data_IF_376142500678
#
_entry.id   IF_376142500678
#
_cell.length_a   1.000
_cell.length_b   1.000
_cell.length_c   1.000
_cell.angle_alpha   90.00
_cell.angle_beta   90.00
_cell.angle_gamma   90.00
#
_symmetry.space_group_name_H-M   'P 1'
#
loop_
_entity.id
_entity.type
_entity.pdbx_description
1 polymer ?
#
# COMPACT_ATOMS: atom_id res chain seq x y z
N UNK A 1 -10.05 30.17 -7.39
CA UNK A 1 -10.07 28.81 -6.33
C UNK A 1 -11.67 29.20 -6.00
N UNK A 2 -11.51 30.50 -5.53
CA UNK A 2 -13.43 30.88 -4.21
C UNK A 2 -14.27 30.51 -5.03
N UNK A 3 -14.23 31.65 -6.46
CA UNK A 3 -15.19 31.43 -7.38
C UNK A 3 -15.93 30.17 -8.06
N UNK A 4 -14.70 29.30 -7.88
CA UNK A 4 -14.97 27.55 -8.39
C UNK A 4 -15.39 26.72 -7.92
N UNK A 5 -16.10 27.26 -6.20
CA UNK A 5 -16.51 26.51 -4.83
C UNK A 5 -15.25 25.94 -4.16
N UNK A 6 -14.38 26.02 -3.99
CA UNK A 6 -13.74 25.94 -2.54
C UNK A 6 -13.24 26.86 -1.74
N UNK A 7 -14.10 26.36 -0.36
CA UNK A 7 -14.21 26.90 0.55
C UNK A 7 -13.21 27.07 1.35
N UNK A 8 -12.65 28.49 1.47
CA UNK A 8 -11.42 28.94 2.32
C UNK A 8 -11.37 30.25 3.33
N UNK A 9 -11.87 29.55 4.75
CA UNK A 9 -12.56 29.96 5.60
C UNK A 9 -11.51 31.26 6.11
N UNK A 10 -10.43 31.29 5.75
CA UNK A 10 -9.44 32.98 6.27
C UNK A 10 -8.43 32.43 4.86
N UNK A 11 -8.54 33.20 3.61
CA UNK A 11 -7.57 33.26 2.32
C UNK A 11 -6.33 33.74 3.29
N UNK A 12 -5.73 34.35 4.01
CA UNK A 12 -4.24 34.97 4.28
C UNK A 12 -4.00 33.95 5.23
N UNK A 13 -4.34 32.87 5.78
CA UNK A 13 -3.77 31.72 6.89
C UNK A 13 -3.72 30.49 5.74
N UNK A 14 -4.11 30.71 4.50
CA UNK A 14 -3.61 29.94 3.44
C UNK A 14 -2.44 29.73 2.30
N UNK A 15 -1.38 29.46 1.95
CA UNK A 15 -0.26 29.34 1.28
C UNK A 15 0.07 28.11 0.22
N UNK A 16 -0.26 28.74 -1.39
CA UNK A 16 -0.20 28.16 -2.11
C UNK A 16 0.82 28.51 -2.71
N UNK A 17 1.78 27.58 -3.53
CA UNK A 17 2.78 27.85 -3.59
C UNK A 17 3.33 28.29 -5.44
N UNK A 18 3.95 28.98 -5.87
CA UNK A 18 3.94 29.81 -7.00
C UNK A 18 3.65 28.50 -8.66
N UNK A 19 4.16 27.21 -7.88
CA UNK A 19 4.13 26.64 -8.77
C UNK A 19 3.20 25.12 -8.92
N UNK A 20 2.13 25.58 -8.66
CA UNK A 20 0.85 24.83 -8.34
C UNK A 20 0.01 25.29 -9.13
N UNK A 21 -0.59 24.42 -10.18
CA UNK A 21 -1.96 24.99 -10.67
C UNK A 21 -2.93 24.96 -9.98
N UNK A 22 -3.24 26.36 -9.84
CA UNK A 22 -5.09 26.16 -8.97
C UNK A 22 -6.17 25.36 -10.00
N UNK A 23 -5.92 25.24 -10.91
CA UNK A 23 -7.00 24.62 -11.58
C UNK A 23 -6.90 22.77 -11.03
N UNK A 24 -6.04 22.31 -10.70
CA UNK A 24 -6.09 21.21 -9.66
C UNK A 24 -6.47 21.26 -8.22
N UNK A 25 -6.53 22.42 -8.18
CA UNK A 25 -6.99 22.58 -6.32
C UNK A 25 -8.74 22.98 -6.41
N UNK A 26 -9.37 23.64 -7.45
CA UNK A 26 -10.63 24.23 -7.96
C UNK A 26 -11.65 23.13 -7.76
N UNK A 27 -11.79 22.55 -7.25
CA UNK A 27 -12.58 21.61 -6.70
C UNK A 27 -13.73 22.43 -5.63
N UNK A 28 -15.38 21.70 -6.59
CA UNK A 28 -16.65 22.26 -5.41
C UNK A 28 -16.07 21.60 -4.36
N UNK A 29 -16.76 22.47 -3.65
CA UNK A 29 -16.93 21.79 -2.09
C UNK A 29 -15.41 21.32 -1.19
N UNK A 30 -14.40 21.32 -1.90
CA UNK A 30 -13.30 21.45 -0.81
C UNK A 30 -13.09 23.10 -0.21
N UNK A 31 -12.50 22.12 1.08
CA UNK A 31 -12.25 22.95 1.90
C UNK A 31 -10.47 22.72 2.32
N UNK A 32 -10.12 24.34 2.73
CA UNK A 32 -9.06 24.54 3.30
C UNK A 32 -8.71 25.14 4.21
N UNK A 33 -8.45 24.80 5.38
CA UNK A 33 -8.58 25.11 6.72
C UNK A 33 -7.57 26.28 6.70
N UNK A 34 -7.32 27.03 7.62
CA UNK A 34 -6.70 28.34 7.99
C UNK A 34 -4.68 27.29 8.13
N UNK A 35 -3.69 27.84 8.18
CA UNK A 35 -2.01 26.82 8.33
C UNK A 35 -2.49 25.94 6.81
N UNK A 36 -2.99 26.04 5.81
CA UNK A 36 -2.68 24.77 4.81
C UNK A 36 -1.08 25.46 4.24
N UNK A 37 -0.62 24.44 4.08
CA UNK A 37 0.46 24.83 3.08
C UNK A 37 0.57 24.27 1.51
N UNK A 38 0.84 24.66 0.48
CA UNK A 38 -0.17 23.78 -0.78
C UNK A 38 1.22 23.65 -1.47
N UNK A 39 1.78 22.79 -1.78
CA UNK A 39 3.09 22.54 -3.13
C UNK A 39 2.80 21.50 -3.63
N UNK A 40 3.91 21.62 -4.65
CA UNK A 40 4.41 20.73 -5.60
C UNK A 40 3.19 21.09 -7.19
N UNK A 41 3.64 20.68 -8.09
CA UNK A 41 3.02 21.33 -9.58
C UNK A 41 2.01 19.51 -9.43
N UNK A 42 2.18 18.65 -9.08
CA UNK A 42 1.33 17.25 -8.90
C UNK A 42 0.01 17.40 -8.51
N UNK A 43 0.15 18.48 -6.86
CA UNK A 43 -0.60 18.54 -6.03
C UNK A 43 -2.42 18.30 -6.59
N UNK A 44 -3.32 17.56 -6.10
CA UNK A 44 -4.76 17.80 -6.92
C UNK A 44 -5.33 17.33 -5.64
N UNK A 45 -6.86 18.42 -5.34
CA UNK A 45 -7.46 18.31 -4.79
C UNK A 45 -9.11 18.27 -5.43
N UNK A 46 -9.37 16.78 -4.81
CA UNK A 46 -11.41 16.82 -5.65
C UNK A 46 -12.09 17.38 -4.77
N UNK A 47 -13.36 17.20 -5.04
CA UNK A 47 -14.43 17.81 -4.62
C UNK A 47 -14.98 17.26 -3.34
N UNK A 48 -15.36 18.44 -2.26
CA UNK A 48 -15.93 17.47 -0.89
C UNK A 48 -14.21 17.89 -0.27
N UNK A 49 -12.87 17.39 -0.51
CA UNK A 49 -12.00 17.15 0.27
C UNK A 49 -11.63 18.44 1.41
N UNK A 50 -11.20 17.61 2.40
CA UNK A 50 -10.93 18.66 3.48
C UNK A 50 -9.39 18.95 4.05
N UNK A 51 -8.87 20.29 4.12
CA UNK A 51 -7.51 20.00 4.80
C UNK A 51 -7.26 21.13 6.03
N UNK A 52 -6.54 20.13 6.69
CA UNK A 52 -6.37 21.32 7.91
C UNK A 52 -7.16 21.66 8.90
N UNK A 53 -8.15 20.71 8.79
CA UNK A 53 -9.08 20.43 9.77
C UNK A 53 -9.09 20.50 11.09
N UNK A 54 -8.32 19.48 12.10
CA UNK A 54 -7.56 19.84 13.11
C UNK A 54 -6.29 20.41 13.41
N UNK A 55 -6.08 21.42 12.29
CA UNK A 55 -4.17 21.50 12.85
C UNK A 55 -3.71 21.87 11.24
N UNK A 56 -2.74 22.77 11.14
CA UNK A 56 -1.78 22.94 10.80
C UNK A 56 -1.47 21.92 9.68
N UNK A 57 -1.40 21.72 8.28
CA UNK A 57 -1.26 20.71 6.96
C UNK A 57 0.09 21.23 6.09
N UNK A 58 1.10 20.57 5.42
CA UNK A 58 1.45 20.84 4.70
C UNK A 58 1.20 19.74 3.63
N UNK A 59 0.41 19.97 2.42
CA UNK A 59 0.74 18.61 1.10
C UNK A 59 1.48 19.53 0.24
N UNK A 60 2.17 18.36 -0.68
CA UNK A 60 3.10 18.76 -1.41
C UNK A 60 3.08 17.31 -3.00
N UNK A 61 2.62 17.68 -4.09
CA UNK A 61 2.20 16.77 -4.55
C UNK A 61 1.52 15.13 -4.48
N UNK A 62 0.74 15.56 -3.57
CA UNK A 62 -0.61 14.61 -3.17
C UNK A 62 -1.59 15.14 -3.76
N UNK A 63 -2.46 13.74 -4.08
CA UNK A 63 -3.72 13.68 -4.69
C UNK A 63 -4.72 13.61 -4.13
N UNK A 64 -6.03 13.97 -3.06
CA UNK A 64 -6.68 14.09 -2.21
C UNK A 64 -7.84 14.13 -3.08
N UNK A 65 -8.48 13.12 -2.75
CA UNK A 65 -10.28 12.39 -3.96
C UNK A 65 -11.26 13.09 -3.12
N UNK A 66 -12.26 12.72 -3.52
CA UNK A 66 -13.59 13.25 -3.32
C UNK A 66 -13.91 12.70 -1.84
N UNK A 67 -14.09 13.72 -0.95
CA UNK A 67 -14.52 13.68 0.28
C UNK A 67 -13.34 13.26 1.21
N UNK A 68 -12.23 12.80 0.80
CA UNK A 68 -10.94 12.52 1.27
C UNK A 68 -10.78 13.91 2.51
N UNK A 69 -9.85 13.32 3.33
CA UNK A 69 -9.75 14.58 4.43
C UNK A 69 -8.03 14.31 4.91
N UNK A 70 -7.25 15.41 5.43
CA UNK A 70 -5.93 14.93 5.77
C UNK A 70 -6.36 16.49 6.94
N UNK A 71 -6.28 15.54 8.12
CA UNK A 71 -6.51 16.37 9.07
C UNK A 71 -5.48 17.31 9.96
N UNK A 72 -4.46 17.11 9.16
CA UNK A 72 -3.23 17.87 9.90
C UNK A 72 -1.99 17.05 9.38
N UNK A 73 -0.53 18.03 9.70
CA UNK A 73 0.90 17.30 9.62
C UNK A 73 1.25 17.77 8.44
N UNK A 74 2.00 16.32 7.85
CA UNK A 74 2.69 16.77 6.24
C UNK A 74 2.19 15.34 5.50
N UNK A 75 1.65 16.09 4.34
CA UNK A 75 1.70 14.52 3.09
C UNK A 75 2.09 15.19 2.13
N UNK A 76 3.31 14.31 1.55
CA UNK A 76 3.89 14.53 0.20
C UNK A 76 3.81 12.97 -0.55
N UNK A 77 3.72 13.14 -1.73
CA UNK A 77 3.56 12.15 -2.92
C UNK A 77 2.57 10.91 -2.32
N UNK A 78 1.31 11.38 -2.18
CA UNK A 78 0.34 10.13 -1.35
C UNK A 78 -0.65 10.46 -2.24
N UNK A 79 -1.88 9.04 -2.39
CA UNK A 79 -2.87 9.53 -2.98
C UNK A 79 -4.20 8.87 -1.85
N UNK A 80 -4.86 9.62 -1.82
CA UNK A 80 -6.06 9.22 -0.66
C UNK A 80 -7.18 9.11 -1.66
N UNK A 81 -7.86 7.92 -1.69
CA UNK A 81 -9.22 7.89 -2.42
C UNK A 81 -10.56 8.14 -1.90
N UNK A 82 -11.50 8.27 -2.51
CA UNK A 82 -12.86 8.50 -1.87
C UNK A 82 -13.17 8.57 -0.92
N UNK A 83 -13.58 9.38 0.18
CA UNK A 83 -13.74 9.27 1.76
C UNK A 83 -12.48 8.70 2.46
N UNK A 84 -11.08 8.94 1.95
CA UNK A 84 -9.80 8.10 2.77
C UNK A 84 -9.39 9.65 3.97
N UNK A 85 -8.79 8.99 5.08
CA UNK A 85 -8.76 10.25 6.12
C UNK A 85 -7.56 9.86 6.83
N UNK A 86 -6.21 11.22 6.61
CA UNK A 86 -5.47 11.18 7.56
C UNK A 86 -5.85 11.79 8.79
N UNK A 87 -5.29 11.06 9.66
CA UNK A 87 -5.74 12.24 10.89
C UNK A 87 -5.17 13.02 11.42
N UNK A 88 -5.14 13.98 12.05
CA UNK A 88 -3.79 14.91 13.07
C UNK A 88 -2.89 14.83 12.76
N UNK A 89 -1.99 15.33 13.00
CA UNK A 89 -0.44 15.18 12.97
C UNK A 89 0.22 13.74 12.12
N UNK A 90 -0.33 13.58 10.69
CA UNK A 90 0.32 12.53 9.46
C UNK A 90 1.45 13.02 9.60
N UNK A 91 2.42 11.90 9.51
CA UNK A 91 3.89 12.44 8.42
C UNK A 91 3.82 11.32 7.40
N UNK A 92 3.20 11.67 6.42
CA UNK A 92 2.73 10.58 5.47
C UNK A 92 4.10 10.80 3.79
N UNK A 93 4.59 10.14 3.42
CA UNK A 93 5.75 9.73 2.47
C UNK A 93 5.17 9.52 1.25
N UNK A 94 6.10 9.27 0.20
CA UNK A 94 5.70 8.76 -1.57
C UNK A 94 5.90 7.53 -1.31
N UNK A 95 4.93 6.77 -2.74
CA UNK A 95 5.16 5.77 -2.92
C UNK A 95 3.83 5.12 -1.95
N UNK A 96 2.34 6.20 -1.04
CA UNK A 96 1.23 5.89 0.09
C UNK A 96 0.27 5.92 -0.91
N UNK A 97 -0.63 4.68 -0.63
CA UNK A 97 -1.78 5.30 -1.32
C UNK A 97 -3.08 4.21 0.08
N UNK A 98 -4.05 5.48 0.63
CA UNK A 98 -5.14 4.81 1.21
C UNK A 98 -6.19 5.13 -0.06
N UNK A 99 -6.79 3.34 -0.08
CA UNK A 99 -8.16 3.33 -0.88
C UNK A 99 -8.92 3.62 -0.23
N UNK A 100 -10.42 3.90 -0.77
CA UNK A 100 -11.76 4.12 0.01
C UNK A 100 -11.72 4.25 1.16
N UNK A 101 -12.46 4.80 1.85
CA UNK A 101 -12.35 5.02 3.39
C UNK A 101 -11.31 4.33 4.06
N UNK A 102 -9.69 4.36 3.81
CA UNK A 102 -9.23 3.54 4.47
C UNK A 102 -8.62 4.67 5.57
N UNK A 103 -8.59 4.82 6.43
CA UNK A 103 -9.10 5.51 7.64
C UNK A 103 -7.25 5.70 8.68
N UNK A 104 -6.71 6.42 9.33
CA UNK A 104 -5.93 6.75 10.32
C UNK A 104 -6.35 7.73 11.24
N UNK A 105 -5.99 7.47 12.63
CA UNK A 105 -6.42 7.98 13.73
C UNK A 105 -4.89 8.87 13.93
N UNK A 106 -4.68 10.07 14.88
CA UNK A 106 -3.89 10.74 14.85
C UNK A 106 -2.25 9.94 15.46
N UNK A 107 -1.15 10.84 14.64
CA UNK A 107 0.19 10.40 14.76
C UNK A 107 0.75 9.95 14.22
N UNK A 108 0.61 9.13 13.05
CA UNK A 108 0.55 7.84 11.80
C UNK A 108 1.58 8.13 11.41
N UNK A 109 3.15 7.35 10.57
CA UNK A 109 3.77 7.85 10.19
C UNK A 109 3.88 6.61 8.91
N UNK A 110 3.73 7.22 7.66
CA UNK A 110 3.68 6.49 6.36
C UNK A 110 4.77 6.52 5.37
N UNK A 111 5.19 5.53 4.54
CA UNK A 111 6.01 5.59 3.33
C UNK A 111 6.08 4.56 2.74
N UNK A 112 5.91 4.26 1.75
CA UNK A 112 5.63 3.01 0.57
C UNK A 112 4.66 2.21 1.26
N UNK A 113 3.04 2.78 1.66
CA UNK A 113 2.35 1.96 2.48
C UNK A 113 1.42 2.00 1.46
N UNK A 114 0.53 0.82 1.10
CA UNK A 114 -0.80 0.45 0.45
C UNK A 114 -1.56 -0.12 1.55
N UNK A 115 -2.85 0.81 1.58
CA UNK A 115 -4.19 0.40 2.48
C UNK A 115 -5.37 0.54 1.43
N UNK A 116 -5.72 -1.32 1.22
CA UNK A 116 -6.93 -0.74 0.47
C UNK A 116 -8.05 -0.52 1.57
N UNK A 117 -9.20 -0.72 0.51
CA UNK A 117 -10.44 -0.14 1.07
C UNK A 117 -11.00 -0.56 2.56
N UNK A 118 -11.52 0.47 3.65
CA UNK A 118 -11.31 0.36 4.91
C UNK A 118 -10.29 0.01 5.96
N UNK A 119 -9.05 -0.20 5.48
CA UNK A 119 -7.93 -0.41 6.69
C UNK A 119 -7.69 0.79 7.68
N UNK A 120 -8.10 0.35 8.80
CA UNK A 120 -8.35 1.27 9.54
C UNK A 120 -6.47 1.36 10.87
N UNK A 121 -5.96 2.32 10.51
CA UNK A 121 -4.47 2.57 11.47
C UNK A 121 -5.36 3.32 13.18
N UNK A 122 -4.94 2.89 13.88
CA UNK A 122 -5.06 3.57 15.38
C UNK A 122 -3.72 4.66 15.31
N UNK A 123 -4.14 5.55 16.24
CA UNK A 123 -2.85 6.07 16.83
C UNK A 123 -1.53 6.07 17.31
N UNK A 124 -0.45 6.70 17.34
CA UNK A 124 1.01 6.54 17.42
C UNK A 124 1.36 5.61 16.53
N UNK A 125 1.16 5.31 15.24
CA UNK A 125 1.81 4.52 14.57
C UNK A 125 2.75 4.54 13.38
N UNK A 126 4.18 4.09 13.18
CA UNK A 126 4.33 3.58 12.17
C UNK A 126 4.37 2.40 11.10
N UNK A 127 3.95 2.27 9.62
CA UNK A 127 3.79 1.71 9.21
C UNK A 127 4.04 1.48 7.46
N UNK A 128 4.98 1.89 7.70
CA UNK A 128 5.78 1.79 6.26
C UNK A 128 6.17 0.71 5.97
N UNK A 129 6.63 0.83 3.93
CA UNK A 129 6.46 -0.61 3.73
C UNK A 129 5.79 -1.74 3.77
N UNK A 130 4.02 -1.78 3.95
CA UNK A 130 3.52 -2.86 4.23
C UNK A 130 2.21 -2.43 3.12
N UNK A 131 1.99 -3.72 2.31
CA UNK A 131 0.23 -3.40 1.61
C UNK A 131 -0.57 -4.45 3.01
N UNK A 132 -1.39 -3.62 3.46
CA UNK A 132 -2.52 -4.31 4.30
C UNK A 132 -4.26 -4.24 3.02
N UNK A 133 -4.49 -5.22 2.98
CA UNK A 133 -6.09 -5.37 2.39
C UNK A 133 -6.37 -5.43 3.42
N UNK A 134 -8.15 -4.75 2.77
CA UNK A 134 -9.06 -4.29 4.03
C UNK A 134 -9.97 -5.82 4.20
N UNK A 135 -11.28 -5.35 4.99
CA UNK A 135 -12.24 -6.38 5.31
C UNK A 135 -13.57 -6.43 4.28
N UNK A 136 -14.42 -6.72 4.86
CA UNK A 136 -15.82 -6.66 3.46
C UNK A 136 -16.55 -5.11 4.14
N UNK A 137 -16.16 -4.15 4.44
CA UNK A 137 -16.83 -2.69 4.53
C UNK A 137 -15.98 -1.92 6.19
N UNK A 138 -16.95 -1.19 6.52
CA UNK A 138 -16.09 0.06 7.32
C UNK A 138 -16.28 -0.73 8.92
N UNK A 139 -17.36 -1.29 9.46
CA UNK A 139 -17.78 -1.73 10.26
C UNK A 139 -16.98 -3.67 10.13
N UNK A 140 -16.51 -4.23 9.19
CA UNK A 140 -15.88 -4.73 9.10
C UNK A 140 -14.63 -4.60 8.51
N UNK A 141 -13.51 -4.07 8.55
CA UNK A 141 -12.10 -3.62 8.54
C UNK A 141 -11.01 -4.28 8.89
N UNK A 142 -10.21 -4.29 8.38
CA UNK A 142 -8.60 -4.36 8.68
C UNK A 142 -8.44 -3.07 9.94
N UNK A 143 -7.65 -4.01 10.95
CA UNK A 143 -7.87 -3.06 12.01
C UNK A 143 -5.79 -3.20 12.30
N UNK A 144 -5.24 -1.73 12.64
CA UNK A 144 -4.04 -1.96 13.02
C UNK A 144 -3.97 -0.67 14.53
N UNK A 145 -4.10 -1.41 16.06
CA UNK A 145 -4.19 -0.69 16.72
C UNK A 145 -2.96 0.11 17.10
N UNK A 146 -3.83 1.01 18.34
CA UNK A 146 -2.69 2.38 18.28
C UNK A 146 -1.39 1.57 18.98
N UNK A 147 -0.11 2.39 18.44
CA UNK A 147 0.92 2.38 19.18
C UNK A 147 1.62 0.77 18.64
N UNK A 148 1.42 0.49 17.17
CA UNK A 148 1.80 -0.17 16.55
C UNK A 148 2.87 0.11 15.50
N UNK A 149 4.08 -0.74 15.56
CA UNK A 149 5.66 -0.47 14.45
C UNK A 149 5.90 -1.85 13.32
N UNK A 150 5.45 -1.02 12.31
CA UNK A 150 5.90 -2.49 11.80
C UNK A 150 7.87 -1.88 11.38
N UNK A 151 8.67 -2.78 11.73
CA UNK A 151 10.20 -2.55 11.60
C UNK A 151 10.31 -3.22 10.21
N UNK A 152 10.88 -1.83 9.86
CA UNK A 152 11.34 -2.03 8.29
C UNK A 152 12.51 -1.97 7.86
N UNK A 153 13.75 -1.44 8.49
CA UNK A 153 14.68 -1.73 8.85
C UNK A 153 15.64 -2.55 9.48
N UNK A 154 16.94 -3.14 8.95
CA UNK A 154 17.96 -4.21 9.63
C UNK A 154 18.96 -3.36 10.38
N UNK A 155 19.32 -3.99 11.42
CA UNK A 155 21.02 -4.04 11.81
C UNK A 155 22.56 -3.94 10.59
N UNK A 156 22.08 -4.61 9.92
CA UNK A 156 22.05 -4.94 8.47
C UNK A 156 22.51 -3.80 7.68
N UNK A 157 21.53 -2.39 7.95
CA UNK A 157 21.31 -1.27 7.13
C UNK A 157 20.57 -1.25 5.90
N UNK A 158 19.66 -2.74 6.05
CA UNK A 158 18.69 -3.25 4.95
C UNK A 158 16.96 -3.07 5.42
N UNK A 159 16.34 -3.03 3.27
CA UNK A 159 15.24 -2.31 3.77
C UNK A 159 14.34 -3.38 2.71
N UNK A 160 14.58 -4.58 2.98
CA UNK A 160 14.10 -5.79 1.54
C UNK A 160 13.48 -6.26 3.03
N UNK A 161 12.36 -5.02 3.74
CA UNK A 161 11.30 -5.90 4.66
C UNK A 161 9.64 -5.68 4.43
N UNK A 162 9.80 -5.52 3.26
CA UNK A 162 8.18 -5.31 2.93
C UNK A 162 7.36 -6.52 3.58
N UNK A 163 6.29 -5.92 3.84
CA UNK A 163 5.17 -6.58 4.57
C UNK A 163 4.00 -6.64 3.75
N UNK A 164 3.33 -8.05 3.45
CA UNK A 164 1.88 -8.19 2.89
C UNK A 164 1.08 -8.80 3.78
N UNK A 165 -0.20 -8.13 4.25
CA UNK A 165 -0.86 -8.36 5.01
C UNK A 165 -2.17 -8.87 4.17
N UNK A 166 -3.03 -9.96 4.41
CA UNK A 166 -4.16 -10.47 3.10
C UNK A 166 -2.60 -10.67 1.85
N UNK A 167 -3.42 -10.42 0.62
CA UNK A 167 -3.01 -10.23 -0.76
C UNK A 167 -3.50 -9.33 -1.55
N UNK A 168 -3.14 -9.08 -2.20
CA UNK A 168 -4.29 -8.21 -3.61
C UNK A 168 -5.26 -9.29 -4.58
N UNK A 169 -4.62 -10.65 -4.97
CA UNK A 169 -5.97 -11.34 -6.03
C UNK A 169 -6.69 -11.41 -5.47
N UNK A 170 -7.01 -11.75 -3.96
CA UNK A 170 -8.28 -11.58 -2.73
C UNK A 170 -8.70 -10.47 -2.51
N UNK A 171 -7.68 -9.31 -2.26
CA UNK A 171 -7.90 -8.44 -1.42
C UNK A 171 -8.55 -7.59 -2.12
N UNK A 172 -8.89 -7.42 -3.37
CA UNK A 172 -9.11 -6.64 -4.33
C UNK A 172 -10.79 -6.75 -4.39
N UNK A 173 -11.31 -8.05 -4.02
CA UNK A 173 -12.68 -8.48 -3.73
C UNK A 173 -13.51 -8.41 -3.07
N UNK A 174 -12.89 -7.73 -1.91
CA UNK A 174 -13.59 -6.96 -0.61
C UNK A 174 -14.95 -8.17 -0.12
N UNK A 175 -14.17 -9.05 0.31
CA UNK A 175 -15.23 -10.35 0.85
C UNK A 175 -14.45 -10.94 1.67
N UNK A 176 -12.94 -10.82 2.04
CA UNK A 176 -12.16 -11.36 2.98
C UNK A 176 -12.35 -11.29 4.15
N UNK A 177 -11.97 -12.23 4.96
CA UNK A 177 -11.97 -12.03 6.44
C UNK A 177 -10.85 -10.72 6.90
N UNK A 178 -11.34 -9.70 7.58
CA UNK A 178 -10.22 -9.03 7.87
C UNK A 178 -8.97 -9.48 8.83
N UNK A 179 -7.76 -8.39 8.68
CA UNK A 179 -6.78 -9.24 9.39
C UNK A 179 -6.85 -7.80 10.60
N UNK A 180 -6.51 -8.24 11.68
CA UNK A 180 -6.23 -7.39 13.38
C UNK A 180 -5.52 -7.96 13.65
N UNK A 181 -4.48 -6.19 13.54
CA UNK A 181 -3.43 -6.36 14.06
C UNK A 181 -3.45 -5.55 15.69
N UNK A 182 -3.51 -6.08 16.76
CA UNK A 182 -3.88 -5.87 18.17
C UNK A 182 -2.62 -4.54 18.59
N UNK A 183 -2.94 -3.22 19.10
CA UNK A 183 -2.02 -2.33 19.66
C UNK A 183 -0.96 -2.73 20.67
N UNK A 184 -0.45 -1.47 20.47
CA UNK A 184 0.94 -1.74 21.60
C UNK A 184 1.69 -3.26 20.82
N UNK A 185 1.56 -3.58 19.57
CA UNK A 185 1.80 -4.69 18.71
C UNK A 185 3.05 -4.36 18.22
N UNK A 186 3.74 -5.02 17.25
CA UNK A 186 4.64 -4.80 15.62
C UNK A 186 4.70 -6.10 14.93
N UNK A 187 5.84 -5.56 13.86
CA UNK A 187 5.85 -6.51 12.93
C UNK A 187 6.73 -6.34 12.25
N UNK A 188 7.86 -7.58 12.61
CA UNK A 188 9.23 -7.58 11.77
C UNK A 188 8.90 -7.97 10.29
N UNK A 189 9.09 -7.05 9.38
CA UNK A 189 9.38 -7.19 8.23
C UNK A 189 11.05 -8.42 7.37
N UNK A 190 10.81 -8.47 6.55
CA UNK A 190 9.45 -9.07 5.70
C UNK A 190 8.67 -9.79 6.49
N UNK A 191 7.28 -9.80 6.59
CA UNK A 191 6.74 -10.57 6.99
C UNK A 191 5.17 -10.85 6.44
N UNK A 192 4.57 -12.23 5.98
CA UNK A 192 3.23 -12.43 5.11
C UNK A 192 1.76 -12.71 6.23
N UNK A 193 0.98 -12.14 6.31
CA UNK A 193 -0.14 -13.09 7.19
C UNK A 193 -1.24 -13.04 6.19
N UNK A 194 -1.76 -14.13 6.82
CA UNK A 194 -2.90 -14.27 6.00
C UNK A 194 -4.49 -13.83 6.63
N UNK A 195 -5.44 -13.56 6.06
CA UNK A 195 -6.51 -13.05 6.22
C UNK A 195 -7.13 -13.85 7.42
N UNK A 196 -7.99 -13.21 8.22
CA UNK A 196 -8.55 -13.61 9.55
C UNK A 196 -7.60 -13.25 10.47
N UNK A 197 -6.52 -13.01 9.92
CA UNK A 197 -5.31 -13.31 11.37
C UNK A 197 -5.64 -12.55 12.37
N UNK A 198 -5.51 -12.74 13.71
CA UNK A 198 -5.75 -12.00 14.72
C UNK A 198 -4.49 -11.51 15.47
N UNK A 199 -3.46 -10.61 15.45
CA UNK A 199 -2.26 -10.66 16.58
C UNK A 199 -3.47 -10.18 17.72
N UNK A 200 -2.64 -10.75 19.19
CA UNK A 200 -3.29 -9.83 20.29
C UNK A 200 -2.45 -8.69 20.88
N UNK A 201 -2.92 -7.56 21.33
CA UNK A 201 -2.32 -6.67 21.72
C UNK A 201 -0.76 -7.05 22.25
N UNK A 202 0.27 -6.30 22.06
CA UNK A 202 1.58 -6.77 22.55
C UNK A 202 2.40 -7.44 21.81
N UNK A 203 1.71 -8.12 20.46
CA UNK A 203 2.37 -9.37 20.03
C UNK A 203 3.37 -8.50 19.33
N UNK A 204 4.75 -9.04 19.34
CA UNK A 204 5.99 -8.77 18.15
C UNK A 204 6.02 -9.87 16.90
N UNK A 205 4.95 -9.68 15.85
CA UNK A 205 5.00 -10.73 15.04
C UNK A 205 6.48 -11.01 13.83
N UNK A 206 6.87 -12.12 14.05
CA UNK A 206 8.56 -12.28 13.63
C UNK A 206 8.03 -13.24 11.77
N UNK A 207 7.29 -13.91 12.04
CA UNK A 207 7.34 -15.08 11.32
C UNK A 207 6.10 -14.86 10.70
N UNK A 208 5.59 -15.41 9.21
CA UNK A 208 5.11 -15.52 8.23
C UNK A 208 3.86 -16.42 8.74
N UNK A 209 2.60 -16.17 9.03
CA UNK A 209 1.31 -16.63 9.16
C UNK A 209 0.40 -16.97 8.31
N UNK A 210 0.51 -18.19 7.15
CA UNK A 210 0.15 -18.38 6.24
C UNK A 210 -1.32 -18.89 5.91
N UNK A 211 -1.50 -19.31 6.85
CA UNK A 211 -2.93 -20.12 7.28
C UNK A 211 -3.64 -18.79 7.57
N UNK A 212 -5.22 -19.23 6.99
CA UNK A 212 -6.41 -18.21 7.14
C UNK A 212 -6.94 -18.49 8.47
N UNK A 213 -7.49 -17.45 8.81
CA UNK A 213 -8.29 -17.42 10.74
C UNK A 213 -7.24 -17.76 11.92
N UNK A 214 -6.22 -17.61 12.14
CA UNK A 214 -5.59 -17.80 13.43
C UNK A 214 -4.88 -16.45 14.30
N UNK A 215 -5.39 -16.99 15.22
CA UNK A 215 -4.75 -16.41 16.86
C UNK A 215 -3.50 -15.95 17.09
N UNK A 216 -2.51 -14.88 16.79
CA UNK A 216 -1.33 -15.24 17.76
C UNK A 216 -1.05 -14.65 18.41
N UNK A 217 -1.04 -14.93 19.43
CA UNK A 217 -0.58 -14.47 20.76
C UNK A 217 1.01 -14.72 21.39
N UNK A 218 1.61 -13.35 20.96
CA UNK A 218 3.27 -12.99 21.34
C UNK A 218 3.43 -14.07 23.18
N UNK A 219 4.37 -15.04 23.52
CA UNK A 219 4.79 -14.54 24.69
C UNK A 219 5.62 -13.30 24.85
N UNK A 220 6.44 -13.29 26.36
CA UNK A 220 7.47 -12.57 26.44
C UNK A 220 9.15 -12.85 25.94
N UNK A 221 9.49 -12.46 25.16
CA UNK A 221 10.89 -12.88 24.77
C UNK A 221 11.97 -13.23 26.05
N UNK A 222 12.00 -14.57 26.04
CA UNK A 222 13.44 -14.44 27.13
C UNK A 222 14.47 -13.45 26.76
N UNK A 223 14.73 -12.88 28.02
CA UNK A 223 16.15 -11.70 27.88
C UNK A 223 17.03 -12.77 27.73
N UNK A 224 18.13 -12.66 26.52
CA UNK A 224 19.27 -12.73 25.87
C UNK A 224 20.31 -11.87 25.71
N UNK A 225 21.36 -11.93 26.19
CA UNK A 225 22.82 -11.00 26.41
C UNK A 225 24.18 -12.02 25.59
N UNK A 226 24.33 -11.70 24.49
CA UNK A 226 25.43 -12.93 23.78
C UNK A 226 25.79 -11.54 23.01
N UNK A 227 27.58 -12.04 23.03
CA UNK A 227 28.54 -10.96 22.10
C UNK A 227 27.70 -11.03 20.73
N UNK A 228 27.50 -9.38 19.78
CA UNK A 228 27.32 -9.42 18.71
C UNK A 228 27.94 -10.55 17.49
N UNK A 229 27.42 -11.43 16.88
CA UNK A 229 28.24 -12.12 16.00
C UNK A 229 27.85 -11.24 14.84
N UNK A 230 29.07 -10.58 14.11
CA UNK A 230 29.02 -9.85 12.67
C UNK A 230 28.51 -10.54 11.57
N UNK A 231 28.70 -12.31 11.62
CA UNK A 231 28.95 -13.44 10.40
C UNK A 231 27.20 -13.96 11.02
N UNK A 232 26.17 -13.22 11.18
CA UNK A 232 24.84 -13.94 11.31
C UNK A 232 24.08 -14.45 10.28
N UNK A 233 23.84 -15.52 10.17
CA UNK A 233 22.77 -15.64 9.14
C UNK A 233 21.50 -14.54 8.73
N UNK A 234 21.18 -14.05 7.75
CA UNK A 234 20.36 -13.07 7.27
C UNK A 234 18.66 -13.80 7.04
N UNK A 235 18.72 -15.62 7.24
CA UNK A 235 17.59 -16.23 6.18
C UNK A 235 17.43 -15.34 4.90
N UNK A 236 17.91 -15.39 4.43
CA UNK A 236 17.86 -14.79 2.66
C UNK A 236 16.65 -15.36 1.99
N UNK A 237 17.00 -17.15 1.96
CA UNK A 237 16.23 -17.70 1.43
C UNK A 237 14.33 -17.11 1.51
N UNK A 238 14.80 -16.60 3.03
CA UNK A 238 12.96 -15.61 3.34
C UNK A 238 12.37 -14.71 2.71
N UNK A 239 13.78 -13.70 2.66
CA UNK A 239 14.01 -12.39 2.65
C UNK A 239 13.02 -11.94 1.20
N UNK A 240 14.35 -13.35 0.40
CA UNK A 240 13.90 -12.84 -0.85
C UNK A 240 12.77 -13.13 -1.66
N UNK A 241 12.33 -15.08 -0.92
CA UNK A 241 10.84 -15.05 -1.54
C UNK A 241 9.65 -14.42 -0.71
N UNK A 242 9.73 -13.43 0.14
CA UNK A 242 8.88 -12.56 0.59
C UNK A 242 8.52 -11.77 -0.36
N UNK A 243 10.28 -10.69 -0.57
CA UNK A 243 9.98 -9.93 -1.80
C UNK A 243 9.75 -9.87 -3.05
N UNK A 244 10.19 -11.09 -3.58
CA UNK A 244 9.37 -11.78 -4.54
C UNK A 244 7.80 -11.55 -4.90
N UNK A 245 6.99 -12.30 -3.65
CA UNK A 245 5.67 -12.42 -3.80
C UNK A 245 5.24 -11.02 -3.61
N UNK A 246 5.91 -10.37 -2.73
CA UNK A 246 5.67 -8.78 -2.36
C UNK A 246 5.24 -7.95 -3.80
N UNK A 247 6.48 -8.08 -4.51
CA UNK A 247 6.53 -7.62 -5.94
C UNK A 247 5.80 -8.39 -6.67
N UNK A 248 4.99 -9.20 -6.88
CA UNK A 248 4.13 -9.85 -7.50
C UNK A 248 2.96 -9.56 -7.48
N UNK A 249 2.76 -9.27 -6.08
CA UNK A 249 1.37 -8.71 -5.58
C UNK A 249 1.39 -6.72 -6.14
N UNK A 250 2.83 -6.65 -6.23
CA UNK A 250 2.22 -5.18 -6.87
C UNK A 250 1.90 -5.23 -8.00
N UNK A 251 2.63 -6.04 -9.52
CA UNK A 251 2.05 -6.11 -10.02
C UNK A 251 1.02 -6.76 -10.79
N UNK A 252 0.34 -7.17 -9.76
CA UNK A 252 -1.18 -7.88 -9.96
C UNK A 252 -1.92 -6.32 -9.66
N UNK A 253 -1.65 -5.50 -8.26
CA UNK A 253 -2.18 -4.16 -8.43
C UNK A 253 -2.57 -3.36 -9.59
N UNK A 254 -1.33 -3.06 -10.21
CA UNK A 254 -1.00 -2.22 -11.58
C UNK A 254 -1.99 -2.62 -12.42
N UNK A 255 -2.13 -4.27 -12.78
CA UNK A 255 -2.88 -4.59 -13.63
C UNK A 255 -4.57 -4.87 -12.61
N UNK A 256 -4.66 -4.61 -12.16
CA UNK A 256 -5.98 -4.35 -11.65
C UNK A 256 -6.39 -2.83 -11.48
N UNK A 257 -5.12 -1.88 -11.16
CA UNK A 257 -5.94 -0.56 -11.81
C UNK A 257 -5.68 -0.57 -12.92
N UNK A 258 -5.07 -1.18 -14.13
CA UNK A 258 -5.31 -0.83 -15.64
C UNK A 258 -6.49 -1.39 -16.15
N UNK A 259 -6.92 -2.56 -15.49
CA UNK A 259 -8.01 -3.41 -15.90
C UNK A 259 -9.36 -2.83 -15.34
N UNK A 260 -9.45 -2.47 -14.65
CA UNK A 260 -10.64 -2.44 -13.37
C UNK A 260 -10.58 -0.85 -13.14
N UNK A 261 -9.55 -0.44 -12.51
CA UNK A 261 -10.05 0.83 -11.36
C UNK A 261 -9.99 2.09 -12.60
N UNK A 262 -9.30 1.68 -14.18
CA UNK A 262 -9.54 2.87 -14.95
C UNK A 262 -11.03 3.11 -15.54
N UNK A 263 -11.98 1.68 -15.31
CA UNK A 263 -13.04 1.55 -16.02
C UNK A 263 -14.03 2.48 -14.70
N UNK A 264 -13.66 3.13 -13.68
CA UNK A 264 -14.38 3.57 -13.10
C UNK A 264 -13.90 5.08 -12.81
N UNK A 265 -13.17 5.54 -13.88
CA UNK A 265 -12.63 7.13 -13.67
C UNK A 265 -13.38 7.64 -14.28
N UNK A 266 -13.99 8.70 -13.38
CA UNK A 266 -15.33 9.22 -13.53
C UNK A 266 -15.53 10.32 -11.83
N UNK A 267 -16.77 11.29 -11.58
CA UNK A 267 -16.35 11.81 -10.29
C UNK A 267 -15.76 11.59 -9.25
N UNK A 268 -16.50 10.56 -8.52
CA UNK A 268 -15.77 9.90 -7.64
C UNK A 268 -14.06 9.47 -7.65
N UNK A 269 -13.82 9.10 -8.67
CA UNK A 269 -12.62 8.58 -9.37
C UNK A 269 -11.86 9.40 -10.23
N UNK A 270 -11.34 10.80 -9.87
CA UNK A 270 -10.80 11.46 -11.65
C UNK A 270 -9.62 11.28 -11.77
N UNK A 271 -9.46 11.22 -13.04
CA UNK A 271 -7.92 11.06 -13.70
C UNK A 271 -7.24 11.12 -13.62
N UNK A 272 -6.94 12.48 -12.52
CA UNK A 272 -5.55 12.82 -11.51
C UNK A 272 -5.11 11.59 -10.41
N UNK A 273 -6.41 11.10 -9.68
CA UNK A 273 -6.34 10.55 -8.85
C UNK A 273 -5.79 8.58 -9.12
N UNK A 274 -6.33 9.09 -10.65
CA UNK A 274 -5.55 7.48 -11.70
C UNK A 274 -4.54 7.64 -11.74
N UNK A 275 -4.18 8.24 -11.86
CA UNK A 275 -2.24 8.55 -12.50
C UNK A 275 -1.51 8.68 -10.91
N UNK A 276 -2.09 9.43 -10.15
CA UNK A 276 -1.33 9.45 -8.60
C UNK A 276 -1.00 7.90 -8.06
N UNK A 277 -2.13 6.99 -8.03
CA UNK A 277 -2.31 5.98 -8.05
C UNK A 277 -1.40 5.06 -8.94
N UNK A 278 -1.40 4.87 -10.02
CA UNK A 278 -0.71 4.02 -10.81
C UNK A 278 0.86 4.37 -10.70
N UNK A 279 1.15 5.96 -10.97
CA UNK A 279 2.67 6.34 -10.45
C UNK A 279 2.87 6.45 -8.58
N UNK A 280 2.43 5.77 -8.03
CA UNK A 280 2.59 5.49 -7.01
C UNK A 280 3.21 3.84 -6.53
N UNK A 281 1.61 3.32 -7.22
CA UNK A 281 2.65 1.52 -7.23
C UNK A 281 3.65 1.09 -8.43
N UNK A 282 3.87 2.18 -9.30
CA UNK A 282 4.69 1.94 -10.09
C UNK A 282 6.41 2.21 -9.04
N UNK A 283 6.14 3.34 -8.85
CA UNK A 283 6.97 3.78 -7.69
C UNK A 283 7.72 2.88 -6.16
N UNK A 284 6.59 1.96 -6.25
CA UNK A 284 6.51 1.04 -4.83
C UNK A 284 7.40 -0.32 -5.74
N UNK A 285 6.96 -0.54 -6.96
CA UNK A 285 7.72 -1.94 -7.47
C UNK A 285 8.97 -1.06 -7.78
N UNK A 286 9.41 -0.14 -8.17
CA UNK A 286 10.88 0.54 -8.24
C UNK A 286 11.55 0.26 -6.95
N UNK A 287 10.91 0.69 -6.13
CA UNK A 287 11.66 0.75 -4.88
C UNK A 287 12.04 -0.60 -3.94
N UNK A 288 11.45 -1.58 -4.43
CA UNK A 288 11.10 -2.56 -4.09
C UNK A 288 12.34 -3.41 -4.82
N UNK A 289 12.45 -3.42 -6.17
CA UNK A 289 13.21 -3.97 -6.92
C UNK A 289 14.89 -3.45 -6.69
N UNK A 290 14.58 -1.77 -6.16
CA UNK A 290 16.28 -1.22 -5.68
C UNK A 290 16.62 -2.04 -4.27
N UNK A 291 15.70 -2.10 -3.40
CA UNK A 291 15.78 -2.95 -1.91
C UNK A 291 16.69 -3.99 -2.58
N UNK A 292 16.14 -5.12 -2.88
CA UNK A 292 16.62 -6.13 -3.85
C UNK A 292 17.67 -6.32 -4.19
N UNK A 293 17.90 -5.09 -5.25
CA UNK A 293 19.29 -4.97 -6.02
C UNK A 293 20.23 -4.39 -4.42
N UNK A 294 20.11 -3.54 -3.86
CA UNK A 294 20.70 -3.35 -2.80
C UNK A 294 21.23 -4.61 -1.72
N UNK A 295 20.33 -5.38 -1.50
CA UNK A 295 20.57 -6.63 -0.91
C UNK A 295 21.28 -7.66 -1.82
N UNK A 296 21.31 -7.85 -2.92
CA UNK A 296 22.13 -8.37 -3.60
C UNK A 296 23.27 -7.76 -3.54
N UNK A 297 23.98 -6.71 -3.37
CA UNK A 297 25.26 -6.01 -3.66
C UNK A 297 25.80 -6.47 -2.64
N UNK A 298 25.36 -6.77 -0.89
CA UNK A 298 26.28 -5.82 0.23
C UNK A 298 26.67 -7.69 0.44
N UNK A 299 28.25 -7.47 0.90
CA UNK A 299 29.08 -8.40 1.77
C UNK A 299 27.96 -9.63 2.22
N UNK A 300 28.81 -11.03 1.96
CA UNK A 300 28.09 -12.04 2.58
C UNK A 300 28.57 -12.09 3.97
N UNK A 301 27.83 -12.27 4.57
CA UNK A 301 28.18 -13.16 5.89
C UNK A 301 28.24 -14.43 6.14
N UNK A 302 29.05 -15.27 6.85
CA UNK A 302 29.84 -16.85 6.93
C UNK A 302 28.62 -17.90 6.90
N UNK A 303 27.12 -17.19 7.22
CA UNK A 303 26.24 -18.07 7.65
C UNK A 303 25.23 -18.65 7.17
N UNK A 304 24.93 -18.09 5.41
CA UNK A 304 23.54 -18.32 4.64
C UNK A 304 24.57 -19.02 3.39
N UNK A 305 25.69 -19.67 3.43
CA UNK A 305 27.18 -19.84 2.29
C UNK A 305 26.45 -20.83 1.12
N UNK A 306 25.53 -21.09 0.67
CA UNK A 306 25.14 -21.54 -0.38
C UNK A 306 24.10 -20.49 -1.20
N UNK A 307 22.86 -20.05 -0.56
CA UNK A 307 21.92 -18.98 -1.38
C UNK A 307 22.48 -17.78 -1.46
N UNK A 308 24.28 -17.35 -0.61
CA UNK A 308 24.39 -16.65 -0.76
C UNK A 308 25.86 -16.50 -1.95
N UNK A 309 25.91 -17.81 -1.97
CA UNK A 309 27.06 -17.99 -3.18
C UNK A 309 26.31 -18.09 -4.24
N UNK A 310 24.89 -18.24 -4.50
CA UNK A 310 23.92 -18.41 -5.36
C UNK A 310 23.06 -16.92 -6.00
N UNK A 311 22.72 -16.07 -4.77
CA UNK A 311 22.62 -14.69 -5.44
C UNK A 311 22.93 -13.90 -5.99
N UNK A 312 24.18 -14.00 -5.71
CA UNK A 312 25.31 -12.57 -6.71
C UNK A 312 25.29 -13.03 -7.99
N UNK A 313 25.37 -14.03 -8.32
CA UNK A 313 25.70 -14.69 -9.71
C UNK A 313 24.26 -14.39 -10.54
N UNK A 314 22.79 -15.31 -9.48
CA UNK A 314 21.49 -14.98 -10.29
C UNK A 314 21.13 -13.71 -10.47
N UNK A 315 21.55 -12.69 -9.13
CA UNK A 315 20.49 -11.52 -9.48
C UNK A 315 20.45 -11.21 -10.53
N UNK A 316 21.42 -10.31 -11.21
CA UNK A 316 21.41 -9.91 -12.82
C UNK A 316 20.03 -10.13 -13.43
N UNK A 317 19.85 -11.12 -13.64
CA UNK A 317 19.11 -11.99 -14.49
C UNK A 317 17.56 -12.04 -13.75
N UNK A 318 17.68 -12.21 -12.31
CA UNK A 318 16.37 -11.22 -11.63
C UNK A 318 16.12 -10.07 -12.09
N UNK A 319 16.60 -9.14 -11.60
CA UNK A 319 16.71 -7.78 -11.85
C UNK A 319 16.51 -7.10 -13.23
N UNK A 320 16.89 -8.09 -14.18
CA UNK A 320 16.63 -7.61 -15.55
C UNK A 320 15.20 -8.31 -16.32
N UNK A 321 14.90 -9.43 -15.56
CA UNK A 321 13.39 -9.79 -15.60
C UNK A 321 12.12 -8.73 -15.05
N UNK A 322 12.82 -8.39 -13.81
CA UNK A 322 11.39 -7.50 -13.22
C UNK A 322 11.56 -6.83 -13.88
N UNK A 323 12.55 -5.58 -14.05
CA UNK A 323 12.50 -4.35 -14.94
C UNK A 323 11.86 -4.46 -16.71
N UNK A 324 12.06 -6.44 -17.28
CA UNK A 324 11.27 -6.00 -18.53
C UNK A 324 9.69 -6.11 -18.09
N UNK A 325 8.94 -6.62 -16.98
CA UNK A 325 7.96 -6.40 -16.37
C UNK A 325 7.73 -5.21 -15.80
N UNK A 326 8.71 -4.43 -15.32
CA UNK A 326 8.57 -2.75 -15.03
C UNK A 326 7.82 -1.98 -16.41
N UNK A 327 8.89 -2.21 -17.54
CA UNK A 327 9.20 -1.17 -18.31
C UNK A 327 7.83 -2.15 -19.34
N UNK A 328 7.34 -3.17 -19.33
CA UNK A 328 6.16 -3.31 -20.08
C UNK A 328 6.57 -4.08 -21.29
N UNK A 329 7.57 -4.97 -21.34
CA UNK A 329 8.40 -5.49 -22.27
C UNK A 329 7.94 -6.76 -22.01
N UNK A 330 7.43 -7.51 -20.72
CA UNK A 330 6.85 -8.49 -20.37
C UNK A 330 6.04 -8.33 -19.95
N UNK A 331 5.01 -8.68 -20.96
CA UNK A 331 2.93 -8.26 -20.24
C UNK A 331 2.27 -9.09 -19.37
N UNK A 332 1.94 -8.80 -18.43
CA UNK A 332 0.78 -9.81 -17.61
C UNK A 332 -0.49 -10.19 -18.35
N UNK A 333 -0.76 -11.04 -18.47
CA UNK A 333 -2.58 -11.94 -18.50
C UNK A 333 -2.92 -11.05 -18.39
N UNK A 334 -4.03 -10.43 -19.53
CA UNK A 334 -5.34 -9.53 -19.29
C UNK A 334 -6.16 -10.24 -18.35
N UNK A 335 -7.16 -9.51 -17.79
CA UNK A 335 -7.94 -9.69 -16.97
C UNK A 335 -9.46 -10.57 -17.78
N UNK A 336 -10.14 -11.84 -17.26
CA UNK A 336 -10.63 -12.61 -18.01
C UNK A 336 -11.83 -11.92 -18.64
N UNK A 337 -12.46 -12.16 -19.69
CA UNK A 337 -13.28 -11.29 -20.43
C UNK A 337 -14.88 -11.62 -19.76
N UNK A 338 -15.20 -13.01 -19.31
CA UNK A 338 -16.18 -13.28 -18.88
C UNK A 338 -16.36 -12.50 -16.97
N UNK A 339 -15.00 -11.97 -16.23
CA UNK A 339 -14.96 -11.05 -15.12
C UNK A 339 -15.28 -9.52 -15.92
N UNK A 340 -14.55 -9.19 -16.74
CA UNK A 340 -14.51 -7.73 -16.88
C UNK A 340 -16.10 -7.36 -17.81
N UNK A 341 -17.00 -8.48 -18.12
CA UNK A 341 -18.47 -8.24 -18.68
C UNK A 341 -19.34 -8.40 -17.52
N UNK A 342 -19.13 -9.00 -16.16
CA UNK A 342 -20.15 -8.68 -15.36
C UNK A 342 -19.18 -7.88 -14.58
N UNK A 343 -18.13 -7.08 -14.76
CA UNK A 343 -17.77 -5.93 -13.50
C UNK A 343 -18.47 -4.88 -14.57
N UNK A 344 -18.59 -4.63 -15.89
CA UNK A 344 -19.47 -3.24 -16.66
C UNK A 344 -20.90 -3.50 -15.99
N UNK A 345 -21.67 -4.73 -16.16
CA UNK A 345 -22.84 -4.81 -15.76
C UNK A 345 -23.38 -4.16 -14.46
N UNK A 346 -22.14 -4.41 -13.37
CA UNK A 346 -22.27 -3.72 -11.67
C UNK A 346 -21.97 -3.34 -11.99
N UNK A 347 -21.02 -2.09 -12.85
CA UNK A 347 -20.85 -0.51 -12.66
C UNK A 347 -22.21 -0.43 -12.99
N UNK A 348 -22.65 -0.42 -14.35
CA UNK A 348 -23.91 0.48 -14.67
C UNK A 348 -24.80 0.15 -13.56
N UNK A 349 -25.19 -0.47 -12.90
CA UNK A 349 -26.36 -0.95 -11.69
C UNK A 349 -25.96 -0.22 -11.31
N UNK A 350 -24.91 -0.05 -10.54
CA UNK A 350 -24.44 0.88 -8.89
C UNK A 350 -23.94 2.38 -9.60
N UNK A 351 -24.35 2.78 -10.72
CA UNK A 351 -24.12 4.10 -10.98
C UNK A 351 -22.22 5.05 -10.34
N UNK A 352 -21.49 3.88 -11.23
CA UNK A 352 -19.89 4.01 -11.24
C UNK A 352 -19.44 3.85 -9.49
N UNK A 353 -20.29 3.21 -8.55
CA UNK A 353 -20.01 3.11 -7.17
C UNK A 353 -18.80 2.23 -7.04
N UNK A 354 -17.64 2.35 -7.29
CA UNK A 354 -16.58 1.51 -7.32
C UNK A 354 -17.41 0.14 -6.03
N UNK A 355 -17.43 0.63 -4.84
CA UNK A 355 -17.19 -0.58 -3.98
C UNK A 355 -18.41 -1.35 -4.46
N UNK A 356 -19.96 -0.91 -4.35
CA UNK A 356 -21.02 -1.27 -4.64
C UNK A 356 -20.71 -2.52 -5.79
N UNK A 357 -20.16 -1.89 -7.03
CA UNK A 357 -20.10 -2.53 -8.02
C UNK A 357 -19.52 -3.66 -7.94
N UNK A 358 -18.40 -3.87 -7.00
CA UNK A 358 -17.19 -4.74 -6.85
C UNK A 358 -17.80 -6.43 -5.84
N UNK A 359 -18.40 -5.31 -5.26
CA UNK A 359 -19.45 -6.53 -4.23
C UNK A 359 -20.65 -7.13 -4.54
N UNK A 360 -21.34 -6.49 -5.75
CA UNK A 360 -22.33 -6.91 -6.35
C UNK A 360 -21.92 -8.19 -7.45
N UNK A 361 -20.70 -8.41 -7.60
CA UNK A 361 -20.10 -9.14 -8.80
C UNK A 361 -20.46 -10.36 -8.20
N UNK A 362 -21.17 -11.96 -9.29
CA UNK A 362 -21.01 -13.03 -8.60
C UNK A 362 -19.67 -13.80 -7.63
N UNK A 363 -19.75 -14.83 -6.90
CA UNK A 363 -18.54 -15.25 -6.35
C UNK A 363 -18.11 -15.85 -7.30
N UNK A 364 -18.35 -16.98 -7.83
CA UNK A 364 -18.16 -17.58 -9.15
C UNK A 364 -16.82 -16.77 -10.22
N UNK A 365 -17.58 -15.36 -10.19
CA UNK A 365 -16.97 -14.25 -11.27
C UNK A 365 -15.90 -14.04 -10.15
N UNK A 366 -16.12 -13.79 -9.07
CA UNK A 366 -14.99 -13.21 -8.62
C UNK A 366 -13.46 -13.82 -8.54
N UNK A 367 -13.98 -15.13 -8.16
CA UNK A 367 -12.95 -15.99 -8.47
C UNK A 367 -12.22 -16.12 -9.58
N UNK A 368 -12.36 -15.50 -10.42
CA UNK A 368 -11.67 -15.67 -11.98
C UNK A 368 -10.83 -14.63 -12.02
N UNK A 369 -11.20 -13.36 -11.38
CA UNK A 369 -10.61 -11.94 -11.18
C UNK A 369 -9.14 -12.50 -10.44
N UNK A 370 -9.93 -13.50 -8.83
CA UNK A 370 -8.75 -13.71 -8.22
C UNK A 370 -7.68 -14.74 -8.30
N UNK A 371 -8.42 -15.72 -9.41
CA UNK A 371 -7.36 -16.69 -9.83
C UNK A 371 -6.42 -15.81 -11.46
N UNK A 372 -7.26 -14.73 -12.18
CA UNK A 372 -6.24 -14.19 -12.51
C UNK A 372 -5.11 -13.19 -12.60
N UNK A 373 -5.24 -13.05 -11.12
CA UNK A 373 -4.53 -12.03 -10.12
C UNK A 373 -3.53 -12.45 -9.93
N UNK A 374 -3.75 -14.30 -8.98
CA UNK A 374 -2.99 -14.69 -8.68
C UNK A 374 -1.98 -15.52 -9.66
N UNK A 375 -2.82 -15.75 -10.91
CA UNK A 375 -1.16 -16.04 -11.82
C UNK A 375 -0.14 -15.35 -12.35
N UNK A 376 -0.80 -13.88 -11.97
CA UNK A 376 0.41 -12.67 -12.54
C UNK A 376 1.19 -12.99 -11.33
N UNK A 377 0.91 -13.09 -9.60
CA UNK A 377 1.60 -13.21 -8.82
C UNK A 377 2.55 -14.39 -8.77
N UNK A 378 2.25 -15.77 -9.14
CA UNK A 378 2.43 -16.93 -9.50
C UNK A 378 3.43 -17.05 -10.53
N UNK A 379 3.31 -16.44 -11.77
CA UNK A 379 4.27 -16.34 -12.86
C UNK A 379 5.29 -14.97 -12.54
N UNK A 380 5.34 -14.09 -11.96
CA UNK A 380 6.35 -13.57 -11.72
C UNK A 380 7.30 -14.58 -10.52
N UNK A 381 6.84 -14.86 -9.65
CA UNK A 381 8.00 -15.72 -8.61
C UNK A 381 8.52 -16.95 -9.06
N UNK A 382 8.05 -17.50 -10.22
CA UNK A 382 8.19 -18.93 -10.60
C UNK A 382 9.61 -18.51 -11.15
N UNK A 383 9.39 -17.42 -12.42
CA UNK A 383 10.25 -16.95 -13.56
C UNK A 383 11.44 -16.29 -12.66
N UNK A 384 10.75 -15.35 -11.51
CA UNK A 384 12.51 -15.05 -10.91
C UNK A 384 13.11 -15.46 -9.67
N UNK A 385 12.20 -16.74 -9.29
CA UNK A 385 12.82 -17.32 -8.35
C UNK A 385 13.71 -18.22 -9.73
N UNK A 386 13.37 -18.89 -10.91
CA UNK A 386 14.00 -19.55 -11.62
C UNK A 386 15.82 -19.75 -11.67
N UNK A 387 16.23 -18.47 -11.46
CA UNK A 387 17.49 -17.90 -11.65
C UNK A 387 18.21 -18.62 -10.41
N UNK A 388 17.73 -18.46 -9.02
CA UNK A 388 17.94 -18.62 -7.54
C UNK A 388 17.86 -20.34 -7.68
N UNK A 389 17.33 -20.88 -8.17
CA UNK A 389 17.23 -22.72 -8.01
C UNK A 389 18.15 -23.34 -9.28
N UNK A 390 18.83 -22.14 -10.24
CA UNK A 390 19.99 -23.09 -10.85
C UNK A 390 21.48 -23.00 -9.66
#
# INVERSE_FOLDING_TARGET
MVDQGVIVPDPAQVWIDEGVDPSRLAAPGAVFYPGCRIRGARTFVAAGARLGEAGPVTICDSFIGPGAAVQGGYCNGAVLLAGACLGPEAHVRGGTILEEQASTAHAVGLKQTILFPFVTLGSLINFCDVLMAGGTGRDNHGEVGSGYIHFNFTPHQDKATASLIGDVPAGVMLDQAPVFLGGQGGLVGPCRLAFGTVAAAGTIVRKDELRPNRLIAGSAARPLNTPRRSDAPRALPRIIANNLVFIGNLFALRSWYREVRQRFIGPDFPAALYRGATGNIDAAIQERIARLDQLGAKPVDHGDADTQRRLPPAWPAVAELLAAYEDGAVKTEPAPEAFLAQLEQARKACDNAYIDAIRSIALETRRLGTAWLQGIVDEIVVRASAPLAM
#
